data_IF_035477125314
#
_entry.id   IF_035477125314
#
_cell.length_a   1.000
_cell.length_b   1.000
_cell.length_c   1.000
_cell.angle_alpha   90.00
_cell.angle_beta   90.00
_cell.angle_gamma   90.00
#
_symmetry.space_group_name_H-M   'P 1'
#
loop_
_entity.id
_entity.type
_entity.pdbx_description
1 polymer ?
#
# COMPACT_ATOMS: atom_id res chain seq x y z
N UNK A 1 -31.10 -1.11 -26.30
CA UNK A 1 -31.17 -2.05 -26.68
C UNK A 1 -32.55 -3.66 -26.68
N UNK A 2 -32.49 -4.55 -25.94
CA UNK A 2 -33.07 -5.10 -25.41
C UNK A 2 -34.49 -4.93 -25.39
N UNK A 3 -35.00 -3.82 -25.10
CA UNK A 3 -36.23 -2.84 -25.01
C UNK A 3 -36.91 -2.39 -26.27
N UNK A 4 -35.76 -1.73 -27.17
CA UNK A 4 -35.96 -1.55 -27.97
C UNK A 4 -36.04 -2.52 -29.05
N UNK A 5 -35.83 -3.26 -29.59
CA UNK A 5 -35.50 -4.80 -29.75
C UNK A 5 -36.99 -5.21 -29.82
N UNK A 6 -37.92 -5.29 -28.42
CA UNK A 6 -38.96 -5.38 -28.52
C UNK A 6 -39.79 -4.74 -28.86
N UNK A 7 -39.60 -3.26 -28.82
CA UNK A 7 -40.70 -2.28 -29.77
C UNK A 7 -40.09 -2.09 -31.42
N UNK A 8 -38.98 -2.63 -31.59
CA UNK A 8 -38.92 -2.76 -33.24
C UNK A 8 -39.84 -4.36 -33.23
N UNK A 9 -40.25 -5.04 -32.92
CA UNK A 9 -40.80 -6.55 -32.70
C UNK A 9 -39.75 -7.54 -33.10
N UNK A 10 -39.97 -8.38 -32.24
CA UNK A 10 -38.92 -9.33 -32.09
C UNK A 10 -38.92 -10.63 -33.32
N UNK A 11 -40.11 -10.46 -33.63
CA UNK A 11 -40.05 -11.43 -35.02
C UNK A 11 -39.15 -10.74 -36.35
N UNK A 12 -38.86 -9.51 -36.35
CA UNK A 12 -37.87 -8.73 -37.17
C UNK A 12 -36.52 -9.30 -36.77
N UNK A 13 -35.97 -9.03 -38.10
CA UNK A 13 -34.44 -9.59 -38.02
C UNK A 13 -33.52 -8.67 -37.32
N UNK A 14 -33.89 -6.95 -37.55
CA UNK A 14 -33.68 -6.09 -36.93
C UNK A 14 -33.61 -6.02 -35.34
N UNK A 15 -35.28 -6.56 -35.10
CA UNK A 15 -35.53 -6.65 -33.61
C UNK A 15 -34.77 -7.68 -32.78
N UNK A 16 -34.89 -8.70 -33.15
CA UNK A 16 -34.02 -10.15 -32.71
C UNK A 16 -32.83 -9.70 -32.86
N UNK A 17 -32.22 -9.39 -33.58
CA UNK A 17 -30.68 -9.24 -33.58
C UNK A 17 -30.36 -7.74 -32.31
N UNK A 18 -31.34 -6.93 -31.90
CA UNK A 18 -31.05 -5.78 -31.24
C UNK A 18 -30.77 -6.65 -29.72
N UNK A 19 -32.18 -7.77 -29.50
CA UNK A 19 -32.04 -8.41 -28.75
C UNK A 19 -30.53 -8.94 -28.04
N UNK A 20 -30.49 -9.99 -28.82
CA UNK A 20 -29.20 -11.13 -28.66
C UNK A 20 -28.03 -9.60 -28.69
N UNK A 21 -27.78 -8.87 -28.96
CA UNK A 21 -26.86 -7.84 -28.85
C UNK A 21 -27.05 -6.82 -27.36
N UNK A 22 -28.47 -6.76 -26.77
CA UNK A 22 -28.65 -6.32 -25.65
C UNK A 22 -28.18 -7.21 -24.74
N UNK A 23 -28.50 -8.84 -24.85
CA UNK A 23 -28.38 -9.26 -23.90
C UNK A 23 -26.70 -9.57 -23.87
N UNK A 24 -26.01 -9.94 -24.66
CA UNK A 24 -24.31 -10.17 -24.85
C UNK A 24 -23.76 -8.40 -24.07
N UNK A 25 -24.37 -7.63 -23.94
CA UNK A 25 -23.97 -6.87 -23.40
C UNK A 25 -24.46 -6.43 -21.84
N UNK A 26 -25.12 -7.08 -21.36
CA UNK A 26 -25.89 -7.42 -19.99
C UNK A 26 -24.61 -8.40 -19.55
N UNK A 27 -24.46 -9.32 -19.93
CA UNK A 27 -23.41 -10.61 -19.92
C UNK A 27 -21.84 -9.97 -19.63
N UNK A 28 -21.60 -9.27 -20.30
CA UNK A 28 -20.20 -8.23 -20.53
C UNK A 28 -19.90 -7.34 -19.59
N UNK A 29 -21.56 -6.61 -19.06
CA UNK A 29 -21.03 -6.05 -17.72
C UNK A 29 -21.36 -6.52 -16.65
N UNK A 30 -22.26 -7.76 -16.57
CA UNK A 30 -21.99 -8.92 -15.67
C UNK A 30 -20.26 -9.12 -15.24
N UNK A 31 -19.35 -9.71 -16.14
CA UNK A 31 -18.46 -10.13 -16.54
C UNK A 31 -17.50 -8.95 -15.41
N UNK A 32 -17.44 -7.99 -16.24
CA UNK A 32 -16.84 -7.00 -15.54
C UNK A 32 -17.05 -6.42 -14.47
N UNK A 33 -18.50 -6.10 -13.87
CA UNK A 33 -18.56 -6.42 -12.27
C UNK A 33 -17.90 -7.21 -11.62
N UNK A 34 -17.66 -8.41 -11.93
CA UNK A 34 -17.01 -9.42 -11.45
C UNK A 34 -15.64 -9.26 -11.21
N UNK A 35 -14.79 -8.66 -12.33
CA UNK A 35 -13.56 -8.37 -12.13
C UNK A 35 -13.52 -6.99 -11.69
N UNK A 36 -13.94 -6.14 -11.95
CA UNK A 36 -13.91 -5.02 -10.50
C UNK A 36 -13.82 -5.71 -9.42
N UNK A 37 -14.86 -6.38 -8.63
CA UNK A 37 -14.89 -6.98 -7.00
C UNK A 37 -13.71 -7.96 -7.05
N UNK A 38 -13.36 -8.23 -8.00
CA UNK A 38 -12.25 -9.22 -7.96
C UNK A 38 -10.52 -8.48 -7.68
N UNK A 39 -10.79 -7.66 -8.21
CA UNK A 39 -9.29 -6.63 -8.46
C UNK A 39 -9.53 -5.90 -6.80
N UNK A 40 -10.70 -5.44 -6.63
CA UNK A 40 -10.45 -4.81 -5.29
C UNK A 40 -10.63 -5.84 -4.09
N UNK A 41 -11.06 -6.89 -3.91
CA UNK A 41 -10.65 -7.41 -3.08
C UNK A 41 -9.09 -8.15 -2.58
N UNK A 42 -8.81 -8.36 -4.41
CA UNK A 42 -7.47 -9.15 -4.36
C UNK A 42 -6.34 -8.30 -4.37
N UNK A 43 -6.67 -7.11 -4.83
CA UNK A 43 -5.25 -6.13 -4.45
C UNK A 43 -5.60 -4.66 -3.68
N UNK A 44 -6.56 -4.12 -4.20
CA UNK A 44 -6.62 -2.34 -4.08
C UNK A 44 -7.15 -2.83 -2.25
N UNK A 45 -7.39 -3.81 -2.10
CA UNK A 45 -7.98 -3.47 -0.27
C UNK A 45 -7.07 -4.41 0.36
N UNK A 46 -5.76 -5.12 0.00
CA UNK A 46 -4.87 -5.36 0.81
C UNK A 46 -3.78 -4.26 0.81
N UNK A 47 -3.67 -3.62 -0.49
CA UNK A 47 -2.26 -2.87 -0.75
C UNK A 47 -2.96 -1.54 0.13
N UNK A 48 -4.46 -1.18 0.22
CA UNK A 48 -4.74 0.09 1.39
C UNK A 48 -4.66 -0.13 2.51
N UNK A 49 -5.04 -1.66 3.29
CA UNK A 49 -4.75 -1.72 4.69
C UNK A 49 -3.11 -1.86 5.24
N UNK A 50 -2.33 -1.69 4.01
CA UNK A 50 -0.93 -1.98 4.50
C UNK A 50 -0.55 -0.43 4.50
N UNK A 51 -1.15 0.00 3.66
CA UNK A 51 -0.52 1.42 3.53
C UNK A 51 -1.33 2.63 4.90
N UNK A 52 -2.14 2.05 5.05
CA UNK A 52 -3.25 2.50 6.57
C UNK A 52 -2.63 2.18 7.92
N UNK A 53 -2.45 0.83 7.70
CA UNK A 53 -1.75 0.22 8.74
C UNK A 53 0.13 0.44 9.30
N UNK A 54 0.26 -0.68 8.68
CA UNK A 54 1.85 -1.06 8.64
C UNK A 54 2.64 0.30 8.09
N UNK A 55 2.41 0.45 7.29
CA UNK A 55 3.18 1.73 6.65
C UNK A 55 3.08 2.77 7.42
N UNK A 56 2.21 3.52 7.63
CA UNK A 56 1.84 4.38 9.06
C UNK A 56 2.89 4.22 10.02
N UNK A 57 2.64 3.23 11.04
CA UNK A 57 3.88 2.24 12.04
C UNK A 57 4.75 2.82 11.74
N UNK A 58 5.65 2.11 10.39
CA UNK A 58 6.77 2.20 10.41
C UNK A 58 7.24 4.03 10.07
N UNK A 59 6.53 4.23 9.64
CA UNK A 59 6.83 6.21 8.97
C UNK A 59 6.77 6.54 10.34
N UNK A 60 6.18 6.49 11.30
CA UNK A 60 6.10 7.32 12.89
C UNK A 60 7.62 6.79 13.36
N UNK A 61 7.87 5.37 13.34
CA UNK A 61 8.96 4.74 13.94
C UNK A 61 10.32 5.22 13.83
N UNK A 62 10.50 5.98 12.03
CA UNK A 62 11.26 6.41 11.52
C UNK A 62 11.44 7.63 11.71
N UNK A 63 10.49 8.46 12.16
CA UNK A 63 10.22 9.90 12.52
C UNK A 63 10.84 10.17 14.22
N UNK A 64 10.09 9.18 14.92
CA UNK A 64 10.94 8.79 16.29
C UNK A 64 12.25 8.69 16.14
N UNK A 65 12.74 7.83 15.37
CA UNK A 65 14.34 7.20 15.53
C UNK A 65 15.13 8.36 15.09
N UNK A 66 14.86 9.32 13.76
CA UNK A 66 15.67 10.92 13.35
C UNK A 66 15.15 11.84 14.36
N UNK A 67 14.64 12.30 15.54
CA UNK A 67 14.06 12.73 16.47
C UNK A 67 15.34 12.48 17.59
N UNK A 68 15.59 10.69 18.08
CA UNK A 68 16.60 10.39 19.03
C UNK A 68 17.79 10.79 18.49
N UNK A 69 18.12 10.74 17.23
CA UNK A 69 19.41 10.86 16.70
C UNK A 69 20.05 12.35 17.12
N UNK A 70 18.96 13.45 16.71
CA UNK A 70 19.25 14.38 16.70
C UNK A 70 19.49 15.00 18.49
N UNK A 71 18.76 14.44 19.08
CA UNK A 71 18.47 14.98 20.49
C UNK A 71 20.22 14.01 21.51
N UNK A 72 20.46 12.94 20.73
CA UNK A 72 21.81 12.04 20.83
C UNK A 72 23.04 13.54 20.43
N UNK A 73 23.02 13.87 18.91
CA UNK A 73 23.54 14.89 18.73
C UNK A 73 24.16 15.72 19.07
N UNK A 74 23.08 16.79 19.75
CA UNK A 74 22.78 17.86 20.94
C UNK A 74 23.69 17.65 22.08
N UNK A 75 23.17 16.33 22.85
CA UNK A 75 23.91 15.84 23.90
C UNK A 75 25.11 16.16 23.70
N UNK A 76 25.51 15.11 22.76
CA UNK A 76 27.19 14.59 22.58
C UNK A 76 28.14 16.15 22.17
N UNK A 77 27.30 16.91 21.61
CA UNK A 77 27.90 18.34 21.06
C UNK A 77 28.25 19.35 22.38
N UNK A 78 26.90 19.13 23.39
CA UNK A 78 27.10 19.98 25.05
C UNK A 78 27.93 19.13 25.58
N UNK A 79 28.28 17.57 25.79
CA UNK A 79 29.35 17.36 26.21
C UNK A 79 30.91 17.92 26.38
N UNK A 80 30.97 18.04 24.58
CA UNK A 80 31.95 18.64 23.80
C UNK A 80 32.97 19.75 24.02
N UNK A 81 31.49 20.54 24.47
CA UNK A 81 31.44 22.16 24.56
C UNK A 81 32.00 21.96 26.11
N UNK A 82 31.32 21.35 26.99
CA UNK A 82 31.67 21.45 28.56
C UNK A 82 32.67 21.00 29.24
N UNK A 83 33.32 19.66 28.32
CA UNK A 83 34.54 18.97 28.43
C UNK A 83 36.03 20.36 27.94
N UNK A 84 35.43 20.98 26.86
CA UNK A 84 36.48 21.93 26.41
C UNK A 84 36.70 23.24 27.39
N UNK A 85 35.55 23.48 27.72
CA UNK A 85 35.41 24.50 29.44
C UNK A 85 36.65 24.04 30.66
N UNK A 86 35.98 22.81 31.08
CA UNK A 86 36.34 21.92 32.12
C UNK A 86 37.67 22.20 31.55
N UNK A 87 38.77 22.01 31.07
CA UNK A 87 39.84 22.09 30.26
C UNK A 87 40.71 23.29 30.99
N UNK A 88 39.84 24.01 30.99
CA UNK A 88 40.37 25.63 30.94
C UNK A 88 39.91 25.74 32.53
N UNK A 89 39.64 25.00 33.44
CA UNK A 89 39.03 25.21 35.13
C UNK A 89 37.87 26.41 34.98
N UNK A 90 37.33 26.23 33.68
CA UNK A 90 36.01 27.21 33.93
C UNK A 90 34.51 26.68 34.11
N UNK A 91 34.80 25.31 34.49
CA UNK A 91 33.16 24.83 34.43
C UNK A 91 33.60 23.41 35.53
N UNK A 92 32.28 23.67 36.68
CA UNK A 92 32.39 22.83 37.92
C UNK A 92 32.03 21.26 37.44
N UNK A 93 32.74 20.26 38.33
CA UNK A 93 33.13 18.61 37.90
C UNK A 93 31.53 18.35 37.97
N UNK A 94 30.49 18.76 38.50
CA UNK A 94 28.88 18.47 38.23
C UNK A 94 28.76 18.82 37.16
N UNK A 95 29.05 19.51 36.48
CA UNK A 95 28.19 19.83 35.20
C UNK A 95 28.83 19.08 34.03
N UNK A 96 30.07 18.64 34.15
CA UNK A 96 30.79 17.64 33.39
C UNK A 96 30.06 16.09 33.59
N UNK A 97 29.86 15.82 34.53
CA UNK A 97 29.33 14.36 34.99
C UNK A 97 27.44 14.71 34.44
N UNK A 98 27.00 15.83 35.43
CA UNK A 98 25.75 15.32 34.62
C UNK A 98 25.56 15.80 32.76
N UNK A 99 26.57 16.31 32.07
CA UNK A 99 26.41 15.92 30.92
C UNK A 99 27.26 14.70 30.61
N UNK A 100 27.57 14.28 31.38
CA UNK A 100 28.12 12.50 30.29
C UNK A 100 26.85 11.94 31.10
N UNK A 101 26.35 12.13 31.76
CA UNK A 101 24.67 10.99 32.17
C UNK A 101 23.87 11.79 30.95
N UNK A 102 23.54 13.00 30.66
CA UNK A 102 23.02 13.23 29.65
C UNK A 102 22.47 12.06 28.27
N UNK A 103 24.05 12.32 27.76
CA UNK A 103 24.52 11.40 26.37
C UNK A 103 24.77 10.24 26.79
N UNK A 104 24.12 9.54 27.95
CA UNK A 104 23.98 7.91 28.09
C UNK A 104 22.61 7.53 28.42
N UNK A 105 22.08 8.51 28.61
CA UNK A 105 20.32 8.68 28.69
C UNK A 105 19.84 8.95 26.95
N UNK A 106 20.58 9.92 26.72
CA UNK A 106 20.03 9.84 25.33
C UNK A 106 20.59 8.68 23.96
N UNK A 107 21.89 8.40 23.97
CA UNK A 107 22.60 7.13 23.81
C UNK A 107 21.20 5.87 23.85
N UNK A 108 20.94 5.53 24.98
CA UNK A 108 19.72 4.47 25.35
C UNK A 108 19.05 4.62 24.97
N UNK A 109 18.18 5.86 24.82
CA UNK A 109 16.88 6.22 24.01
C UNK A 109 16.98 6.12 22.44
N UNK A 110 18.00 6.12 22.01
CA UNK A 110 18.78 6.50 20.46
C UNK A 110 18.48 4.58 20.52
N UNK A 111 19.29 4.05 20.89
CA UNK A 111 19.44 2.56 20.73
C UNK A 111 18.06 1.71 20.65
N UNK A 112 17.05 2.18 22.01
CA UNK A 112 16.15 1.85 22.22
C UNK A 112 15.47 1.85 20.78
N UNK A 113 14.97 2.88 20.50
CA UNK A 113 14.01 2.97 19.39
C UNK A 113 14.83 3.06 17.90
N UNK A 114 16.27 2.80 17.75
CA UNK A 114 16.72 1.67 16.85
C UNK A 114 16.66 0.72 16.68
N UNK A 115 16.22 -0.16 17.89
CA UNK A 115 15.71 -1.27 17.43
C UNK A 115 14.01 -1.56 17.02
N UNK A 116 13.41 -0.77 18.21
CA UNK A 116 11.98 -0.81 17.63
C UNK A 116 11.68 -0.51 16.00
N UNK A 117 12.36 0.87 15.67
CA UNK A 117 12.41 0.74 14.19
C UNK A 117 13.00 -0.45 13.19
N UNK A 118 13.60 -0.85 13.43
CA UNK A 118 14.63 -2.22 12.87
C UNK A 118 13.41 -3.35 12.75
N UNK A 119 12.76 -3.43 14.10
CA UNK A 119 11.92 -4.85 14.37
C UNK A 119 10.49 -4.65 13.31
N UNK A 120 10.29 -3.34 13.29
CA UNK A 120 8.98 -2.72 12.49
C UNK A 120 9.46 -2.56 10.90
N UNK A 121 10.97 -3.02 10.53
CA UNK A 121 11.41 -2.77 8.85
C UNK A 121 11.71 -4.41 8.69
N UNK A 122 11.84 -5.17 9.62
CA UNK A 122 11.75 -6.53 9.60
C UNK A 122 10.67 -7.87 8.66
N UNK A 123 9.66 -6.60 9.05
CA UNK A 123 8.18 -7.68 8.19
C UNK A 123 8.02 -6.98 7.11
N UNK A 124 8.89 -5.94 6.85
CA UNK A 124 8.99 -5.54 5.38
C UNK A 124 8.45 -6.26 4.00
N UNK A 125 9.21 -7.42 3.88
CA UNK A 125 9.86 -8.69 3.20
C UNK A 125 8.66 -9.11 2.99
N UNK A 126 8.07 -9.83 3.99
CA UNK A 126 6.79 -10.58 3.90
C UNK A 126 5.61 -9.54 3.64
N UNK A 127 5.49 -8.53 4.14
CA UNK A 127 4.40 -7.84 3.00
C UNK A 127 4.68 -7.59 1.53
N UNK A 128 5.91 -7.53 1.13
CA UNK A 128 6.33 -7.29 -0.35
C UNK A 128 5.95 -9.08 -0.92
N UNK A 129 6.27 -9.89 -0.49
CA UNK A 129 5.85 -10.97 -1.02
C UNK A 129 4.53 -11.52 -0.85
N UNK A 130 3.71 -10.63 0.39
CA UNK A 130 2.35 -10.70 0.12
C UNK A 130 1.51 -9.92 -1.08
N UNK A 131 2.00 -8.71 -1.35
CA UNK A 131 1.80 -8.00 -2.36
C UNK A 131 2.04 -8.46 -4.03
N UNK A 132 3.30 -9.20 -3.81
CA UNK A 132 3.49 -9.88 -5.15
C UNK A 132 2.21 -10.82 -5.77
N UNK A 133 1.94 -11.45 -5.02
CA UNK A 133 0.58 -12.81 -4.67
C UNK A 133 -0.12 -11.57 -5.07
N UNK A 134 -0.55 -10.48 -4.52
CA UNK A 134 -2.45 -9.51 -4.83
C UNK A 134 -1.54 -9.37 -6.23
N UNK A 135 -0.48 -8.63 -6.76
CA UNK A 135 -0.49 -8.72 -8.37
C UNK A 135 -0.71 -9.51 -9.60
N UNK A 136 0.13 -10.69 -8.60
CA UNK A 136 -0.11 -11.86 -9.53
C UNK A 136 -2.07 -12.02 -9.59
N UNK A 137 -2.69 -12.01 -8.74
CA UNK A 137 -4.37 -12.28 -8.60
C UNK A 137 -4.87 -11.36 -9.78
N UNK A 138 -4.10 -9.97 -9.23
CA UNK A 138 -4.94 -8.89 -10.35
C UNK A 138 -4.96 -9.06 -11.62
N UNK A 139 -3.50 -9.54 -12.25
CA UNK A 139 -3.39 -9.73 -13.75
C UNK A 139 -4.01 -10.87 -13.80
N UNK A 140 -3.92 -11.75 -13.06
CA UNK A 140 -4.69 -13.32 -13.65
C UNK A 140 -6.49 -12.64 -13.36
N UNK A 141 -7.15 -11.82 -13.07
CA UNK A 141 -8.94 -11.64 -12.94
C UNK A 141 -8.46 -10.75 -14.06
N UNK A 142 -7.66 -10.01 -14.33
CA UNK A 142 -7.65 -9.35 -16.10
C UNK A 142 -7.76 -10.14 -17.15
N UNK A 143 -6.64 -11.30 -17.35
CA UNK A 143 -6.76 -11.78 -17.89
C UNK A 143 -8.28 -12.85 -18.60
N UNK A 144 -8.77 -13.39 -17.50
CA UNK A 144 -9.83 -14.29 -17.25
C UNK A 144 -10.95 -13.38 -17.70
N UNK A 145 -10.97 -11.53 -17.26
CA UNK A 145 -11.74 -11.10 -17.68
C UNK A 145 -12.17 -10.69 -19.57
N UNK A 146 -11.00 -10.72 -19.75
CA UNK A 146 -10.90 -10.62 -21.05
C UNK A 146 -11.04 -11.97 -22.03
N UNK A 147 -10.63 -12.71 -21.83
CA UNK A 147 -10.79 -14.30 -22.42
C UNK A 147 -12.10 -14.49 -21.80
N UNK A 148 -13.19 -14.57 -21.24
CA UNK A 148 -14.53 -14.22 -21.28
C UNK A 148 -15.28 -12.96 -21.74
N UNK A 149 -14.76 -12.47 -22.10
CA UNK A 149 -15.33 -11.10 -22.84
C UNK A 149 -15.17 -11.45 -24.43
N UNK A 150 -13.96 -11.89 -24.73
CA UNK A 150 -13.79 -12.26 -25.93
C UNK A 150 -14.50 -13.68 -26.77
N UNK A 151 -15.11 -14.61 -25.30
CA UNK A 151 -15.82 -15.67 -25.93
C UNK A 151 -17.26 -15.32 -26.15
N UNK A 152 -17.82 -14.54 -25.15
CA UNK A 152 -19.33 -14.07 -25.18
C UNK A 152 -19.36 -13.20 -26.83
N UNK A 153 -18.48 -12.44 -27.43
CA UNK A 153 -18.62 -11.92 -28.43
C UNK A 153 -18.59 -12.46 -29.44
N UNK A 154 -17.50 -13.57 -29.63
CA UNK A 154 -17.58 -14.77 -30.34
C UNK A 154 -18.86 -15.43 -30.67
N UNK A 155 -19.51 -15.67 -29.42
CA UNK A 155 -20.67 -16.34 -29.10
C UNK A 155 -21.83 -15.46 -30.03
N UNK A 156 -21.62 -14.26 -29.51
CA UNK A 156 -22.49 -13.08 -30.43
C UNK A 156 -22.29 -13.25 -32.03
N UNK A 157 -21.32 -12.81 -32.58
CA UNK A 157 -20.84 -13.18 -33.62
C UNK A 157 -21.00 -14.23 -34.49
N UNK A 158 -21.43 -15.03 -33.98
CA UNK A 158 -21.59 -16.84 -34.67
C UNK A 158 -22.85 -16.62 -35.26
N UNK A 159 -23.94 -16.09 -33.46
CA UNK A 159 -25.49 -15.55 -33.61
C UNK A 159 -26.26 -14.58 -34.80
N UNK A 160 -25.24 -14.05 -35.06
CA UNK A 160 -25.58 -12.48 -36.01
C UNK A 160 -24.90 -13.05 -37.09
N UNK A 161 -23.95 -13.21 -37.61
CA UNK A 161 -23.36 -13.59 -38.64
C UNK A 161 -24.15 -14.90 -39.57
#
# INVERSE_FOLDING_TARGET
>A
MVEAGNDFGSSTQYGSTLIKCGQTHQKLGHIYKDFIQSSVMGYMQPLKSFLEGEMKSITKERRTLEMRRLDLDAARSKQKKNKMLSRNNNTPVAMADSSDADVRHAQAEFERQYHITRLALDGLPNAQNHHLSCLFDLIESELQYHQKSVQILEELHRKIG
#
